data_IF_798326914913
#
_entry.id   IF_798326914913
#
_cell.length_a   1.000
_cell.length_b   1.000
_cell.length_c   1.000
_cell.angle_alpha   90.00
_cell.angle_beta   90.00
_cell.angle_gamma   90.00
#
_symmetry.space_group_name_H-M   'P 1'
#
loop_
_entity.id
_entity.type
_entity.pdbx_description
1 polymer ?
#
# COMPACT_ATOMS: atom_id res chain seq x y z
N UNK A 1 -7.85 23.16 -66.57
CA UNK A 1 -7.73 22.89 -65.19
C UNK A 1 -9.68 23.39 -65.51
N UNK A 2 -10.23 22.22 -65.56
CA UNK A 2 -11.82 22.21 -65.36
C UNK A 2 -12.01 23.41 -63.69
N UNK A 3 -12.69 24.41 -64.33
CA UNK A 3 -13.00 24.92 -63.67
C UNK A 3 -14.50 24.58 -62.80
N UNK A 4 -14.60 24.27 -61.29
CA UNK A 4 -15.30 23.43 -60.76
C UNK A 4 -16.62 24.69 -60.84
N UNK A 5 -18.05 23.96 -61.00
CA UNK A 5 -19.07 24.73 -60.75
C UNK A 5 -19.40 25.49 -59.19
N UNK A 6 -20.03 26.15 -59.50
CA UNK A 6 -20.57 26.88 -57.74
C UNK A 6 -21.34 25.51 -56.93
N UNK A 7 -22.38 25.00 -57.73
CA UNK A 7 -23.39 23.94 -56.80
C UNK A 7 -21.88 22.47 -56.68
N UNK A 8 -20.84 22.45 -57.89
CA UNK A 8 -20.28 21.20 -57.42
C UNK A 8 -19.16 21.85 -56.03
N UNK A 9 -18.72 23.14 -56.10
CA UNK A 9 -17.84 23.51 -54.85
C UNK A 9 -19.13 23.86 -53.41
N UNK A 10 -19.91 23.82 -53.31
CA UNK A 10 -21.41 24.13 -52.36
C UNK A 10 -21.21 22.32 -51.76
N UNK A 11 -21.51 21.97 -52.59
CA UNK A 11 -21.62 20.17 -52.28
C UNK A 11 -20.83 19.64 -51.76
N UNK A 12 -19.35 19.70 -52.31
CA UNK A 12 -17.54 19.47 -52.10
C UNK A 12 -18.03 20.03 -50.33
N UNK A 13 -17.89 21.03 -50.33
CA UNK A 13 -18.54 22.19 -49.06
C UNK A 13 -19.03 21.33 -47.95
N UNK A 14 -19.97 20.83 -47.99
CA UNK A 14 -21.06 20.24 -46.91
C UNK A 14 -20.21 18.61 -47.02
N UNK A 15 -19.83 17.90 -47.92
CA UNK A 15 -19.40 16.77 -47.67
C UNK A 15 -18.05 16.90 -46.79
N UNK A 16 -17.30 17.97 -47.06
CA UNK A 16 -16.65 18.19 -45.76
C UNK A 16 -17.06 18.61 -44.50
N UNK A 17 -18.44 18.99 -44.78
CA UNK A 17 -18.88 19.85 -43.03
C UNK A 17 -19.31 18.17 -42.61
N UNK A 18 -19.85 17.43 -43.27
CA UNK A 18 -20.60 16.35 -42.99
C UNK A 18 -19.64 15.22 -41.89
N UNK A 19 -18.32 15.20 -43.13
CA UNK A 19 -17.23 14.16 -42.57
C UNK A 19 -16.71 15.00 -41.31
N UNK A 20 -16.27 15.71 -40.98
CA UNK A 20 -15.69 16.62 -39.97
C UNK A 20 -17.41 16.84 -38.34
N UNK A 21 -18.24 16.86 -38.83
CA UNK A 21 -19.03 16.32 -37.98
C UNK A 21 -19.20 14.74 -37.49
N UNK A 22 -19.55 13.99 -38.36
CA UNK A 22 -19.06 12.68 -37.84
C UNK A 22 -17.51 12.34 -37.37
N UNK A 23 -16.25 13.08 -37.16
CA UNK A 23 -15.24 12.94 -36.95
C UNK A 23 -15.69 13.78 -35.35
N UNK A 24 -16.49 14.92 -35.11
CA UNK A 24 -16.73 15.39 -33.95
C UNK A 24 -17.60 14.28 -33.08
N UNK A 25 -18.44 13.93 -33.73
CA UNK A 25 -19.23 12.90 -32.98
C UNK A 25 -18.33 11.72 -32.33
N UNK A 26 -17.21 11.18 -32.79
CA UNK A 26 -16.46 10.00 -32.54
C UNK A 26 -15.29 10.83 -31.81
N UNK A 27 -15.06 12.03 -31.79
CA UNK A 27 -14.52 12.39 -30.39
C UNK A 27 -15.34 12.56 -29.16
N UNK A 28 -16.57 13.25 -29.18
CA UNK A 28 -17.64 13.28 -28.34
C UNK A 28 -17.74 11.81 -27.48
N UNK A 29 -18.02 10.96 -28.28
CA UNK A 29 -18.09 9.35 -27.39
C UNK A 29 -16.82 8.73 -26.83
N UNK A 30 -15.28 9.45 -27.45
CA UNK A 30 -14.07 9.04 -26.69
C UNK A 30 -13.93 9.80 -25.29
N UNK A 31 -14.30 10.88 -25.56
CA UNK A 31 -14.60 11.72 -24.14
C UNK A 31 -15.35 11.13 -23.12
N UNK A 32 -16.66 10.85 -23.42
CA UNK A 32 -17.75 10.51 -22.67
C UNK A 32 -17.24 8.76 -22.25
N UNK A 33 -16.45 8.06 -22.82
CA UNK A 33 -16.02 6.87 -22.54
C UNK A 33 -14.82 7.40 -20.78
N UNK A 34 -14.32 8.34 -21.64
CA UNK A 34 -12.91 8.85 -20.60
C UNK A 34 -13.59 9.75 -19.66
N UNK A 35 -14.43 9.91 -19.29
CA UNK A 35 -14.90 10.69 -18.16
C UNK A 35 -15.63 9.54 -17.37
N UNK A 36 -16.18 8.63 -17.61
CA UNK A 36 -16.60 7.19 -17.31
C UNK A 36 -15.60 6.82 -16.37
N UNK A 37 -14.31 6.57 -17.26
CA UNK A 37 -13.05 6.13 -16.56
C UNK A 37 -12.69 6.57 -15.60
N UNK A 38 -12.43 8.00 -15.76
CA UNK A 38 -12.10 8.73 -14.68
C UNK A 38 -12.89 9.11 -13.07
N UNK A 39 -14.14 8.77 -13.66
CA UNK A 39 -15.40 8.90 -12.70
C UNK A 39 -14.99 7.42 -11.76
N UNK A 40 -14.97 6.36 -12.56
CA UNK A 40 -14.81 4.91 -11.73
C UNK A 40 -13.78 4.87 -11.12
N UNK A 41 -12.39 5.58 -11.60
CA UNK A 41 -11.02 5.26 -11.58
C UNK A 41 -10.70 6.31 -9.44
N UNK A 42 -11.12 7.54 -9.85
CA UNK A 42 -12.06 7.94 -8.63
C UNK A 42 -12.46 7.27 -7.33
N UNK A 43 -13.18 6.66 -7.72
CA UNK A 43 -13.90 6.11 -6.84
C UNK A 43 -13.44 4.77 -6.48
N UNK A 44 -12.71 4.38 -6.98
CA UNK A 44 -12.01 3.30 -6.43
C UNK A 44 -10.66 3.68 -5.60
N UNK A 45 -9.92 4.94 -5.77
CA UNK A 45 -9.45 5.73 -4.90
C UNK A 45 -9.83 6.27 -3.85
N UNK A 46 -11.08 6.60 -3.36
CA UNK A 46 -11.90 6.92 -2.39
C UNK A 46 -12.34 5.54 -1.49
N UNK A 47 -12.86 4.40 -2.17
CA UNK A 47 -13.06 2.95 -1.53
C UNK A 47 -11.56 2.68 -0.59
N UNK A 48 -10.43 2.64 -1.41
CA UNK A 48 -9.42 2.54 -0.87
C UNK A 48 -9.17 3.49 0.31
N UNK A 49 -9.08 4.98 0.61
CA UNK A 49 -8.57 5.45 1.30
C UNK A 49 -9.68 5.15 2.48
N UNK A 50 -10.92 4.83 2.84
CA UNK A 50 -11.98 4.28 3.65
C UNK A 50 -11.19 2.98 4.11
N UNK A 51 -10.71 2.30 3.91
CA UNK A 51 -10.04 0.99 4.14
C UNK A 51 -8.83 0.66 5.05
N UNK A 52 -8.13 2.27 5.12
CA UNK A 52 -6.50 1.63 5.37
C UNK A 52 -7.08 2.89 6.73
N UNK A 53 -6.84 2.04 7.98
CA UNK A 53 -6.90 3.16 9.78
C UNK A 53 -6.20 2.35 10.25
N UNK A 54 -5.13 2.57 10.98
CA UNK A 54 -4.70 2.97 12.40
C UNK A 54 -4.52 1.58 13.06
N UNK A 55 -4.02 0.69 12.59
CA UNK A 55 -3.51 -0.85 12.98
C UNK A 55 -2.55 -1.29 13.70
N UNK A 56 -1.41 -0.34 13.33
CA UNK A 56 0.24 -0.61 13.10
C UNK A 56 1.24 -0.03 14.71
N UNK A 57 0.60 1.17 14.87
CA UNK A 57 1.77 1.41 16.21
C UNK A 57 1.56 0.83 17.55
N UNK A 58 0.30 0.04 17.94
CA UNK A 58 0.31 -0.38 18.57
C UNK A 58 0.47 -1.71 19.64
N UNK A 59 0.53 -2.62 17.86
CA UNK A 59 1.07 -4.07 17.89
C UNK A 59 2.78 -4.02 17.85
N UNK A 60 3.19 -2.60 17.27
CA UNK A 60 4.79 -2.91 17.24
C UNK A 60 5.25 -2.92 19.09
N UNK A 61 5.03 -1.83 20.02
CA UNK A 61 5.26 -1.84 20.81
C UNK A 61 4.72 -2.92 22.11
N UNK A 62 3.79 -3.81 21.53
CA UNK A 62 3.51 -4.58 22.04
C UNK A 62 4.63 -6.27 21.89
N UNK A 63 4.87 -5.92 20.95
CA UNK A 63 5.91 -7.06 20.04
C UNK A 63 7.05 -6.82 20.44
N UNK A 64 7.60 -5.82 20.53
CA UNK A 64 8.72 -5.30 21.33
C UNK A 64 9.04 -5.60 22.87
N UNK A 65 7.51 -5.09 23.75
CA UNK A 65 7.28 -5.73 24.57
C UNK A 65 7.71 -7.39 25.12
N UNK A 66 7.23 -8.42 23.99
CA UNK A 66 6.99 -9.88 24.83
C UNK A 66 8.27 -10.28 24.11
N UNK A 67 9.23 -9.41 22.82
CA UNK A 67 10.61 -9.94 23.06
C UNK A 67 11.40 -9.59 23.77
N UNK A 68 11.22 -8.76 25.01
CA UNK A 68 12.29 -8.20 25.85
C UNK A 68 12.15 -9.41 27.31
N UNK A 69 10.77 -9.85 27.00
CA UNK A 69 10.59 -10.94 28.31
C UNK A 69 10.85 -12.43 27.69
N UNK A 70 10.55 -12.87 26.28
CA UNK A 70 11.48 -13.78 25.65
C UNK A 70 12.67 -14.00 26.11
N UNK A 71 13.44 -12.92 25.75
CA UNK A 71 15.00 -12.87 26.09
C UNK A 71 15.42 -12.72 27.82
N UNK A 72 14.73 -12.65 28.80
CA UNK A 72 14.80 -12.79 29.97
C UNK A 72 14.62 -14.23 30.11
N UNK A 73 13.45 -14.93 29.65
CA UNK A 73 12.98 -16.34 30.10
C UNK A 73 14.11 -16.89 29.39
N UNK A 74 15.07 -16.79 27.93
CA UNK A 74 16.05 -17.67 27.37
C UNK A 74 17.45 -17.74 28.30
N UNK A 75 17.32 -16.38 29.31
CA UNK A 75 18.38 -16.17 30.18
C UNK A 75 18.63 -16.91 30.98
N UNK A 76 17.57 -17.31 32.10
CA UNK A 76 17.17 -18.20 33.16
C UNK A 76 17.36 -19.37 32.38
N UNK A 77 16.99 -19.82 31.04
CA UNK A 77 17.42 -21.19 30.74
C UNK A 77 18.92 -21.48 30.13
N UNK A 78 19.54 -20.34 30.33
CA UNK A 78 21.21 -20.35 29.65
C UNK A 78 21.61 -20.83 31.35
N UNK A 79 20.90 -19.99 32.57
CA UNK A 79 21.44 -20.69 33.64
C UNK A 79 21.46 -21.36 34.06
N UNK A 80 20.21 -22.06 33.45
CA UNK A 80 19.75 -23.39 34.28
C UNK A 80 20.52 -24.43 33.40
N UNK A 81 21.39 -24.27 32.59
CA UNK A 81 21.61 -25.33 31.57
C UNK A 81 23.06 -25.03 32.04
N UNK A 82 24.18 -23.71 32.71
CA UNK A 82 25.24 -23.49 32.78
C UNK A 82 24.95 -24.40 34.33
N UNK A 83 24.02 -24.18 35.39
CA UNK A 83 24.08 -24.97 36.45
C UNK A 83 24.35 -26.56 36.17
N UNK A 84 23.07 -27.42 34.99
CA UNK A 84 23.46 -28.49 35.01
C UNK A 84 24.63 -29.06 34.36
N UNK A 85 25.30 -28.22 33.83
CA UNK A 85 26.49 -28.53 33.08
C UNK A 85 27.72 -28.25 33.90
N UNK A 86 27.64 -28.02 35.30
CA UNK A 86 28.38 -27.65 36.22
C UNK A 86 28.08 -28.82 37.37
N UNK A 87 26.86 -28.99 37.33
CA UNK A 87 26.45 -30.26 38.03
C UNK A 87 26.85 -31.85 37.95
N UNK A 88 27.15 -31.80 36.50
CA UNK A 88 27.40 -32.36 35.55
C UNK A 88 28.56 -33.16 36.11
N UNK A 89 29.94 -31.94 35.95
CA UNK A 89 31.62 -31.84 36.32
C UNK A 89 31.47 -32.02 37.45
N UNK A 90 30.77 -31.87 38.11
CA UNK A 90 31.10 -32.04 39.49
C UNK A 90 31.27 -34.01 40.01
N UNK A 91 30.16 -34.28 39.16
CA UNK A 91 29.17 -35.47 39.24
C UNK A 91 30.18 -36.71 38.94
N UNK A 92 31.68 -36.08 38.05
CA UNK A 92 32.29 -36.95 37.03
C UNK A 92 33.14 -37.65 38.09
N UNK A 93 33.58 -37.20 39.47
CA UNK A 93 34.69 -37.87 40.06
C UNK A 93 35.76 -37.30 39.49
N UNK A 94 36.10 -36.64 38.55
CA UNK A 94 37.64 -36.07 37.72
C UNK A 94 38.35 -34.94 38.65
N UNK A 95 37.41 -33.88 39.68
CA UNK A 95 37.88 -32.80 40.07
C UNK A 95 38.88 -32.96 41.50
N UNK A 96 39.67 -31.78 41.34
CA UNK A 96 40.05 -31.50 42.86
C UNK A 96 39.45 -31.35 44.11
N UNK A 97 39.75 -31.21 44.80
CA UNK A 97 38.47 -30.53 46.19
C UNK A 97 38.77 -28.79 46.27
N UNK A 98 39.64 -28.57 45.06
CA UNK A 98 39.81 -27.00 45.01
C UNK A 98 39.11 -26.54 43.77
N UNK A 99 38.72 -27.72 42.70
CA UNK A 99 37.58 -27.60 41.57
C UNK A 99 36.31 -27.42 42.08
N UNK A 100 36.16 -28.85 42.85
CA UNK A 100 34.62 -29.03 43.60
C UNK A 100 34.07 -27.82 44.23
N UNK A 101 35.30 -27.31 44.87
CA UNK A 101 35.04 -26.02 45.86
C UNK A 101 34.23 -24.88 45.20
N UNK A 102 34.88 -24.49 44.03
CA UNK A 102 35.33 -23.41 42.88
C UNK A 102 33.36 -23.55 41.97
N UNK A 103 33.57 -25.04 41.38
CA UNK A 103 32.56 -25.25 41.18
C UNK A 103 30.97 -25.03 41.69
N UNK A 104 31.11 -25.25 43.15
CA UNK A 104 30.14 -24.96 43.62
C UNK A 104 29.81 -23.71 44.21
N UNK A 105 30.62 -23.00 44.57
CA UNK A 105 30.83 -21.54 44.38
C UNK A 105 29.70 -20.73 42.63
N UNK A 106 30.36 -21.52 41.80
CA UNK A 106 29.89 -21.24 40.65
C UNK A 106 28.47 -21.09 40.30
N UNK A 107 27.74 -22.88 40.97
CA UNK A 107 26.61 -23.47 40.71
C UNK A 107 25.30 -22.37 41.57
N UNK A 108 26.19 -21.45 43.36
CA UNK A 108 25.58 -20.99 44.01
C UNK A 108 25.31 -19.73 43.37
N UNK A 109 26.59 -18.89 42.87
CA UNK A 109 25.83 -17.88 41.76
C UNK A 109 25.44 -17.71 40.99
N UNK A 110 25.06 -18.78 40.25
CA UNK A 110 24.33 -18.90 38.78
C UNK A 110 22.89 -19.46 39.84
N UNK A 111 22.56 -19.93 40.20
CA UNK A 111 21.26 -19.91 41.33
C UNK A 111 20.43 -18.85 41.61
N UNK A 112 21.68 -17.88 42.24
CA UNK A 112 21.11 -16.45 43.23
C UNK A 112 20.52 -15.56 41.80
N UNK A 113 21.07 -15.61 40.75
CA UNK A 113 21.37 -15.23 39.24
C UNK A 113 19.85 -15.35 39.10
N UNK A 114 19.68 -16.78 38.96
CA UNK A 114 18.25 -17.35 37.88
C UNK A 114 16.66 -16.97 39.20
N UNK A 115 17.17 -17.15 40.71
CA UNK A 115 16.16 -16.95 41.23
C UNK A 115 15.80 -15.34 41.44
N UNK A 116 16.64 -14.48 41.32
CA UNK A 116 17.19 -13.03 40.88
C UNK A 116 16.49 -12.20 39.68
N UNK A 117 16.28 -13.27 38.57
CA UNK A 117 15.37 -13.16 37.56
C UNK A 117 14.33 -13.70 36.88
N UNK A 118 13.94 -14.56 38.07
CA UNK A 118 12.90 -15.29 37.88
C UNK A 118 11.89 -14.00 39.26
N UNK A 119 11.81 -13.71 40.26
CA UNK A 119 11.40 -12.83 40.55
C UNK A 119 11.23 -11.77 40.06
N UNK A 120 12.13 -11.08 39.08
CA UNK A 120 11.89 -9.91 38.55
C UNK A 120 11.19 -9.68 37.52
N UNK A 121 11.14 -11.03 36.59
CA UNK A 121 10.20 -11.46 35.66
C UNK A 121 8.38 -11.86 36.06
N UNK A 122 8.38 -12.31 37.32
CA UNK A 122 7.30 -12.41 38.19
C UNK A 122 6.48 -11.20 39.01
N UNK A 123 7.57 -9.87 38.95
CA UNK A 123 7.00 -8.33 39.62
C UNK A 123 6.65 -7.92 38.63
N UNK A 124 7.27 -7.83 37.89
CA UNK A 124 6.83 -7.29 36.16
C UNK A 124 5.49 -7.39 35.95
N UNK A 125 4.81 -6.52 36.42
CA UNK A 125 3.21 -7.14 35.83
C UNK A 125 2.71 -6.09 34.63
N UNK A 126 2.91 -7.21 33.62
CA UNK A 126 2.40 -7.11 32.12
C UNK A 126 1.19 -6.34 32.20
N UNK A 127 0.54 -5.81 32.67
CA UNK A 127 -0.88 -5.26 33.09
C UNK A 127 -1.09 -4.40 31.71
N UNK A 128 -0.11 -3.46 31.26
CA UNK A 128 -0.39 -2.37 30.65
C UNK A 128 -1.08 -2.72 29.17
N UNK A 129 -1.20 -4.14 28.65
CA UNK A 129 -1.36 -4.34 27.27
C UNK A 129 -2.78 -4.93 27.55
N UNK A 130 -4.02 -4.88 28.74
CA UNK A 130 -5.04 -5.90 28.59
C UNK A 130 -4.77 -7.15 28.23
N UNK A 131 -3.66 -7.88 28.01
CA UNK A 131 -3.46 -9.40 27.76
C UNK A 131 -3.65 -10.35 28.43
N UNK A 132 -5.06 -10.83 28.82
CA UNK A 132 -5.52 -11.74 29.65
C UNK A 132 -4.60 -12.54 30.41
N UNK A 133 -4.24 -12.92 31.44
CA UNK A 133 -2.89 -13.72 32.20
C UNK A 133 -1.94 -14.26 31.33
N UNK A 134 -1.24 -13.55 30.56
CA UNK A 134 -0.53 -13.61 29.68
C UNK A 134 1.31 -14.20 30.56
N UNK A 135 1.37 -14.52 31.36
CA UNK A 135 2.41 -14.70 32.21
C UNK A 135 2.72 -16.20 32.90
N UNK A 136 2.05 -16.94 32.57
CA UNK A 136 2.11 -18.48 33.32
C UNK A 136 3.14 -19.13 33.09
N UNK A 137 3.95 -18.79 31.39
CA UNK A 137 5.16 -19.67 31.05
C UNK A 137 5.36 -18.52 29.79
N UNK A 138 6.84 -19.65 29.36
CA UNK A 138 7.55 -18.59 28.48
C UNK A 138 6.88 -19.16 26.73
N UNK A 139 6.25 -20.42 27.07
CA UNK A 139 5.31 -20.97 25.90
C UNK A 139 4.16 -20.09 24.89
N UNK A 140 3.62 -19.60 26.55
CA UNK A 140 1.91 -18.46 26.34
C UNK A 140 2.95 -17.41 25.50
N UNK A 141 4.08 -16.93 26.06
CA UNK A 141 4.97 -15.17 26.04
C UNK A 141 4.97 -16.13 24.24
N UNK A 142 5.90 -16.58 23.77
CA UNK A 142 6.27 -16.70 22.57
C UNK A 142 5.42 -17.23 22.05
N UNK A 143 3.70 -18.05 21.91
CA UNK A 143 3.46 -17.46 21.27
C UNK A 143 2.30 -16.59 21.05
N UNK A 144 2.39 -15.88 21.75
CA UNK A 144 1.47 -14.39 22.28
C UNK A 144 2.08 -13.37 21.02
N UNK A 145 3.54 -13.45 21.16
CA UNK A 145 4.95 -12.78 20.04
C UNK A 145 4.32 -12.99 18.99
N UNK A 146 4.25 -14.45 18.18
CA UNK A 146 4.28 -14.72 16.78
C UNK A 146 3.00 -14.84 16.89
N UNK A 147 2.15 -14.66 17.43
CA UNK A 147 0.55 -14.20 16.54
C UNK A 147 0.59 -12.78 16.75
N UNK A 148 1.08 -11.71 17.28
CA UNK A 148 0.97 -10.49 17.02
C UNK A 148 1.64 -10.31 15.92
N UNK A 149 3.13 -10.53 15.95
CA UNK A 149 4.13 -10.78 15.08
C UNK A 149 3.26 -11.62 13.48
N UNK A 150 3.25 -12.34 12.95
CA UNK A 150 2.18 -12.66 11.97
C UNK A 150 0.81 -11.55 11.79
N UNK A 151 0.42 -11.17 12.93
CA UNK A 151 -0.51 -10.02 12.17
C UNK A 151 -0.09 -8.44 11.79
N UNK A 152 1.12 -8.49 12.44
CA UNK A 152 1.95 -7.26 12.14
C UNK A 152 2.46 -7.51 10.25
N UNK A 153 3.14 -8.65 10.30
CA UNK A 153 3.42 -9.04 8.90
C UNK A 153 2.06 -9.02 7.63
N UNK A 154 1.16 -9.56 8.04
CA UNK A 154 0.07 -9.58 7.26
C UNK A 154 -0.62 -8.07 6.82
N UNK A 155 -0.48 -7.17 8.23
CA UNK A 155 -0.79 -5.45 8.30
C UNK A 155 0.28 -4.95 7.18
N UNK A 156 1.62 -5.21 7.29
CA UNK A 156 2.46 -3.83 6.33
C UNK A 156 2.24 -4.99 4.97
N UNK A 157 2.04 -6.19 4.77
CA UNK A 157 1.69 -6.73 2.92
C UNK A 157 0.59 -5.98 2.57
N UNK A 158 -0.61 -6.22 3.37
CA UNK A 158 -1.64 -5.62 2.88
C UNK A 158 -1.63 -4.15 2.91
N UNK A 159 -0.92 -2.98 3.94
CA UNK A 159 -0.11 -1.56 3.32
C UNK A 159 0.19 -1.95 2.06
N UNK A 160 1.23 -2.32 1.71
CA UNK A 160 2.05 -2.38 0.95
C UNK A 160 1.16 -2.99 -0.19
N UNK A 161 0.35 -3.69 -0.65
CA UNK A 161 -0.03 -3.68 -1.23
C UNK A 161 -1.39 -2.70 -1.79
N UNK A 162 -2.21 -2.11 -0.49
CA UNK A 162 -2.74 -0.86 -0.79
C UNK A 162 -1.98 0.56 -1.07
N UNK A 163 -0.80 0.48 -1.01
CA UNK A 163 0.13 1.61 -1.65
C UNK A 163 0.34 1.67 -3.18
N UNK A 164 0.53 0.46 -3.18
CA UNK A 164 0.76 0.03 -4.79
C UNK A 164 0.04 -0.07 -5.75
N UNK A 165 -1.35 -0.61 -5.02
CA UNK A 165 -2.92 -0.42 -5.60
C UNK A 165 -3.16 1.14 -6.01
N UNK A 166 -3.23 1.99 -5.29
CA UNK A 166 -3.23 3.68 -5.01
C UNK A 166 -2.19 3.91 -6.02
N UNK A 167 -1.13 4.12 -5.90
CA UNK A 167 0.13 4.09 -6.84
C UNK A 167 -0.85 4.21 -8.42
N UNK A 168 -0.76 2.76 -8.77
CA UNK A 168 -1.23 2.82 -9.75
C UNK A 168 -2.06 3.17 -10.40
N UNK A 169 -3.76 3.43 -9.95
CA UNK A 169 -4.51 4.04 -10.07
C UNK A 169 -4.10 5.68 -10.41
N UNK A 170 -3.42 6.07 -9.19
CA UNK A 170 -2.94 7.33 -9.26
C UNK A 170 -2.31 8.07 -10.80
N UNK A 171 -1.55 6.93 -11.61
CA UNK A 171 -0.93 6.88 -12.49
C UNK A 171 -2.20 6.93 -13.90
N UNK A 172 -2.67 5.88 -13.77
CA UNK A 172 -4.30 5.66 -14.63
C UNK A 172 -4.82 7.00 -14.64
N UNK A 173 -5.20 7.64 -13.53
CA UNK A 173 -6.19 8.85 -13.41
C UNK A 173 -5.27 10.03 -14.37
N UNK A 174 -4.21 10.24 -14.32
CA UNK A 174 -3.10 11.03 -14.59
C UNK A 174 -2.99 10.70 -16.30
N UNK A 175 -2.75 9.71 -16.57
CA UNK A 175 -3.15 9.10 -18.35
C UNK A 175 -4.47 9.40 -18.96
N UNK A 176 -5.32 9.19 -18.09
CA UNK A 176 -6.88 9.37 -18.52
C UNK A 176 -7.41 10.96 -18.54
N UNK A 177 -6.59 12.25 -17.33
CA UNK A 177 -7.05 13.15 -17.42
C UNK A 177 -6.02 13.81 -18.77
N UNK A 178 -5.29 13.81 -19.03
CA UNK A 178 -4.43 13.98 -19.97
C UNK A 178 -5.08 13.49 -21.63
N UNK A 179 -5.51 12.55 -21.40
CA UNK A 179 -6.31 12.06 -22.82
C UNK A 179 -7.78 12.68 -22.71
N UNK A 180 -7.91 13.13 -22.05
CA UNK A 180 -9.34 14.32 -21.73
C UNK A 180 -9.35 15.65 -22.58
N UNK A 181 -8.40 16.20 -21.96
CA UNK A 181 -7.54 17.12 -22.40
C UNK A 181 -7.30 17.17 -23.34
N UNK A 182 -6.43 16.20 -24.46
CA UNK A 182 -6.29 15.88 -25.82
C UNK A 182 -7.13 16.12 -26.27
N UNK A 183 -8.35 15.40 -25.78
CA UNK A 183 -9.78 14.86 -26.63
C UNK A 183 -10.67 16.45 -27.15
N UNK A 184 -10.59 17.11 -26.05
CA UNK A 184 -11.59 18.34 -25.46
C UNK A 184 -10.76 19.73 -26.83
N UNK A 185 -9.09 19.42 -26.74
CA UNK A 185 -8.40 20.29 -27.52
C UNK A 185 -8.56 20.28 -29.06
N UNK A 186 -8.75 18.85 -29.52
CA UNK A 186 -9.19 18.14 -30.49
C UNK A 186 -10.69 18.37 -31.12
N UNK A 187 -11.42 18.50 -30.52
CA UNK A 187 -12.77 18.98 -30.45
C UNK A 187 -13.29 20.48 -30.96
N UNK A 188 -12.72 20.93 -29.93
CA UNK A 188 -12.26 22.48 -30.02
C UNK A 188 -11.73 23.19 -31.30
N UNK A 189 -10.64 22.40 -31.65
CA UNK A 189 -9.77 22.74 -33.07
C UNK A 189 -10.97 22.50 -33.96
N UNK A 190 -11.52 21.02 -34.13
CA UNK A 190 -12.81 20.55 -35.16
C UNK A 190 -13.72 21.81 -35.16
N UNK A 191 -14.16 23.01 -34.02
CA UNK A 191 -14.96 23.16 -34.21
C UNK A 191 -14.71 24.40 -34.96
N UNK A 192 -13.78 25.13 -34.41
CA UNK A 192 -13.69 26.38 -35.19
C UNK A 192 -13.32 25.97 -36.35
N UNK A 193 -12.66 24.87 -36.96
CA UNK A 193 -12.71 24.76 -38.28
C UNK A 193 -13.72 24.36 -39.44
N UNK A 194 -14.97 24.13 -38.26
CA UNK A 194 -16.43 23.46 -38.79
C UNK A 194 -17.24 24.71 -38.75
N UNK A 195 -17.22 25.58 -38.44
CA UNK A 195 -17.19 27.29 -38.13
C UNK A 195 -16.91 28.04 -39.13
N UNK A 196 -15.57 27.95 -39.77
CA UNK A 196 -15.03 28.43 -40.70
C UNK A 196 -15.17 28.23 -41.85
N UNK A 197 -15.86 26.76 -42.18
CA UNK A 197 -16.31 26.06 -42.92
C UNK A 197 -17.47 26.40 -43.52
N UNK A 198 -18.31 26.44 -42.54
CA UNK A 198 -20.23 27.39 -42.39
C UNK A 198 -19.99 29.04 -43.03
N UNK A 199 -19.30 29.56 -42.38
CA UNK A 199 -19.00 30.93 -42.90
C UNK A 199 -18.93 30.81 -44.53
N UNK A 200 -17.80 30.07 -44.70
CA UNK A 200 -17.47 30.05 -46.30
C UNK A 200 -18.57 29.59 -47.29
N UNK A 201 -19.23 28.23 -46.64
CA UNK A 201 -20.82 28.14 -47.20
C UNK A 201 -21.65 28.85 -47.44
N UNK A 202 -21.71 29.85 -46.50
CA UNK A 202 -22.74 30.89 -46.20
C UNK A 202 -22.12 31.78 -47.39
N UNK A 203 -21.19 32.42 -47.67
CA UNK A 203 -20.48 33.34 -48.11
C UNK A 203 -20.95 32.46 -49.97
N UNK A 204 -20.33 31.80 -50.13
CA UNK A 204 -20.52 31.11 -51.61
C UNK A 204 -21.90 30.84 -52.06
N UNK A 205 -23.01 30.72 -50.96
CA UNK A 205 -24.30 30.86 -50.99
C UNK A 205 -24.81 31.76 -51.29
N UNK A 206 -24.42 32.87 -50.65
CA UNK A 206 -25.06 34.29 -50.84
C UNK A 206 -24.34 34.77 -52.40
N UNK A 207 -23.26 34.25 -52.87
CA UNK A 207 -22.72 34.89 -54.22
C UNK A 207 -23.92 34.02 -55.03
N UNK A 208 -24.58 33.00 -55.06
CA UNK A 208 -25.23 32.95 -55.77
C UNK A 208 -26.94 33.07 -56.32
N UNK A 209 -26.94 33.80 -55.18
CA UNK A 209 -28.47 34.39 -54.89
C UNK A 209 -28.46 35.64 -55.28
N UNK A 210 -27.49 36.67 -55.25
CA UNK A 210 -27.09 38.40 -55.93
C UNK A 210 -25.96 37.82 -57.22
N UNK A 211 -26.18 37.68 -58.42
CA UNK A 211 -25.56 37.77 -59.44
C UNK A 211 -25.04 39.30 -59.68
N UNK A 212 -24.08 39.69 -59.26
CA UNK A 212 -23.84 41.00 -60.28
C UNK A 212 -23.64 40.94 -61.60
#
# INVERSE_FOLDING_TARGET
>A
MELLTVDEKVKNKEDLIQVKSQAGRNIAKKLQKREFDRRHIREQLRMLLLSHKDFMPIKRDAIRYLQGALDEYNHVDELQKQIKSLSHGLRSGRNTLLEEKQILRQIKCAQEQKEKFCADLEAKNWSHWHLPEVLNSKEFVKSHFNRLYNELEGGIKQQTAYYSKAARLGKKLSAVERDISSLQKKLEKLECKREKMYEHLQQLRSSVQNPS
#
